data_IF_024377492336
#
_entry.id   IF_024377492336
#
_cell.length_a   1.000
_cell.length_b   1.000
_cell.length_c   1.000
_cell.angle_alpha   90.00
_cell.angle_beta   90.00
_cell.angle_gamma   90.00
#
_symmetry.space_group_name_H-M   'P 1'
#
loop_
_entity.id
_entity.type
_entity.pdbx_description
1 polymer ?
#
# COMPACT_ATOMS: atom_id res chain seq x y z
N UNK A 1 6.08 -25.26 -0.82
CA UNK A 1 6.43 -23.60 0.81
C UNK A 1 6.25 -24.46 2.36
N UNK A 2 6.73 -24.45 3.10
CA UNK A 2 6.71 -25.25 3.84
C UNK A 2 5.38 -23.87 4.59
N UNK A 3 4.45 -24.45 6.47
CA UNK A 3 4.27 -23.16 6.69
C UNK A 3 5.69 -22.83 7.59
N UNK A 4 5.58 -21.41 7.20
CA UNK A 4 6.99 -20.87 8.42
C UNK A 4 5.38 -20.53 9.96
N UNK A 5 5.74 -20.89 11.00
CA UNK A 5 5.29 -21.25 11.63
C UNK A 5 4.80 -19.64 12.11
N UNK A 6 3.54 -18.97 12.58
CA UNK A 6 3.16 -17.88 13.04
C UNK A 6 3.20 -17.82 14.51
N UNK A 7 4.00 -17.57 15.69
CA UNK A 7 3.70 -17.77 17.00
C UNK A 7 2.55 -16.73 17.69
N UNK A 8 1.58 -17.26 18.34
CA UNK A 8 0.11 -16.48 18.31
C UNK A 8 0.55 -16.91 20.03
N UNK A 9 0.68 -15.64 20.58
CA UNK A 9 0.19 -15.61 21.98
C UNK A 9 -1.32 -14.88 22.41
N UNK A 10 -1.94 -15.33 21.81
CA UNK A 10 -3.63 -14.65 22.17
C UNK A 10 -4.43 -16.17 23.06
N UNK A 11 -4.82 -16.05 23.85
CA UNK A 11 -6.45 -16.58 24.16
C UNK A 11 -8.31 -16.16 23.40
N UNK A 12 -7.63 -14.84 22.65
CA UNK A 12 -8.90 -13.96 21.96
C UNK A 12 -8.42 -14.16 20.53
N UNK A 13 -7.63 -14.37 19.72
CA UNK A 13 -7.29 -14.13 18.63
C UNK A 13 -6.54 -15.34 17.36
N UNK A 14 -6.96 -15.56 16.85
CA UNK A 14 -5.73 -16.31 15.55
C UNK A 14 -5.61 -15.12 14.53
N UNK A 15 -3.90 -15.43 14.53
CA UNK A 15 -3.59 -14.29 13.29
C UNK A 15 -2.97 -15.17 12.34
N UNK A 16 -3.38 -14.99 10.93
CA UNK A 16 -2.47 -15.60 10.03
C UNK A 16 -2.08 -14.91 9.01
N UNK A 17 -1.11 -14.28 7.98
CA UNK A 17 -0.35 -14.41 7.20
C UNK A 17 -0.84 -14.68 5.98
N UNK A 18 -2.05 -13.83 5.11
CA UNK A 18 -2.28 -14.37 3.78
C UNK A 18 -1.32 -13.53 2.92
N UNK A 19 -1.50 -15.09 1.15
CA UNK A 19 -1.05 -14.51 0.60
C UNK A 19 0.37 -14.47 0.40
N UNK A 20 1.56 -15.34 1.50
CA UNK A 20 2.39 -14.93 1.44
C UNK A 20 3.36 -14.00 1.54
N UNK A 21 2.67 -12.90 1.62
CA UNK A 21 2.74 -11.54 2.36
C UNK A 21 3.92 -11.43 3.35
N UNK A 22 4.15 -12.21 4.17
CA UNK A 22 5.29 -12.08 4.80
C UNK A 22 6.87 -12.15 4.01
N UNK A 23 6.63 -12.18 2.76
CA UNK A 23 8.07 -12.17 1.86
C UNK A 23 8.26 -11.15 1.30
N UNK A 24 9.10 -10.39 1.40
CA UNK A 24 8.99 -8.93 0.86
C UNK A 24 10.42 -8.57 0.22
N UNK A 25 10.56 -7.53 -0.28
CA UNK A 25 11.65 -7.33 -1.22
C UNK A 25 12.57 -6.23 -0.54
N UNK A 26 13.76 -6.17 -0.66
CA UNK A 26 14.50 -5.40 -0.15
C UNK A 26 14.62 -4.12 -1.22
N UNK A 27 14.31 -3.05 -0.66
CA UNK A 27 14.11 -1.30 -1.04
C UNK A 27 12.65 -1.53 -2.44
N UNK A 28 11.65 -2.06 -1.41
CA UNK A 28 10.37 -1.56 -2.17
C UNK A 28 9.35 -2.10 -1.14
N UNK A 29 8.65 -1.41 -0.96
CA UNK A 29 7.45 -0.70 -0.49
C UNK A 29 6.68 -2.70 -1.04
N UNK A 30 6.73 -3.06 1.06
CA UNK A 30 5.48 -4.21 0.13
C UNK A 30 4.30 -4.50 1.06
N UNK A 31 3.31 -5.12 0.71
CA UNK A 31 2.17 -5.60 1.92
C UNK A 31 2.23 -6.16 2.93
N UNK A 32 2.13 -6.20 4.11
CA UNK A 32 1.82 -7.43 4.75
C UNK A 32 0.96 -7.75 4.65
N UNK A 33 -0.54 -8.58 4.69
CA UNK A 33 -1.60 -9.11 5.17
C UNK A 33 -2.01 -10.14 6.21
N UNK A 34 -2.50 -9.77 6.90
CA UNK A 34 -2.96 -10.52 8.18
C UNK A 34 -5.18 -10.63 8.15
N UNK A 35 -4.55 -11.68 8.69
CA UNK A 35 -5.90 -12.50 8.78
C UNK A 35 -6.29 -12.43 10.52
N UNK A 36 -7.12 -11.78 10.94
CA UNK A 36 -7.26 -12.05 12.81
C UNK A 36 -8.79 -12.12 12.40
N UNK A 37 -9.02 -12.93 13.81
CA UNK A 37 -10.56 -14.22 13.93
C UNK A 37 -9.94 -14.21 15.09
N UNK A 38 -11.65 -13.24 15.77
CA UNK A 38 -12.10 -13.98 17.16
C UNK A 38 -12.43 -14.94 17.41
N UNK A 39 -11.90 -15.70 17.97
CA UNK A 39 -11.98 -17.52 18.21
C UNK A 39 -12.52 -16.82 20.06
N UNK A 40 -12.72 -16.18 20.36
CA UNK A 40 -13.28 -15.95 21.61
C UNK A 40 -14.85 -15.80 21.59
N UNK A 41 -15.38 -15.95 22.94
CA UNK A 41 -17.10 -15.58 22.93
C UNK A 41 -17.68 -14.49 23.29
N UNK A 42 -16.33 -13.44 23.05
CA UNK A 42 -17.15 -12.46 23.37
C UNK A 42 -16.64 -10.99 22.28
N UNK A 43 -17.65 -10.11 22.19
CA UNK A 43 -17.44 -8.77 21.34
C UNK A 43 -15.84 -8.00 21.82
N UNK A 44 -15.77 -7.61 20.35
CA UNK A 44 -14.65 -6.12 20.83
C UNK A 44 -14.78 -5.36 20.11
N UNK A 45 -14.68 -4.08 20.33
CA UNK A 45 -14.39 -2.88 19.68
C UNK A 45 -12.98 -1.84 20.41
N UNK A 46 -12.98 -1.36 19.06
CA UNK A 46 -12.05 -0.40 19.24
C UNK A 46 -10.54 -1.22 19.23
N UNK A 47 -10.00 -2.32 18.70
CA UNK A 47 -8.98 -2.94 18.69
C UNK A 47 -7.72 -2.62 17.80
N UNK A 48 -6.80 -2.15 18.04
CA UNK A 48 -5.72 -2.33 17.23
C UNK A 48 -4.29 -3.28 17.32
N UNK A 49 -4.14 -3.03 16.38
CA UNK A 49 -2.54 -4.19 16.21
C UNK A 49 -1.83 -3.23 15.32
N UNK A 50 -0.17 -3.21 16.09
CA UNK A 50 0.80 -2.59 15.96
C UNK A 50 2.30 -3.07 16.66
N UNK A 51 3.18 -2.99 16.27
CA UNK A 51 4.26 -3.13 16.91
C UNK A 51 4.58 -2.64 18.88
N UNK A 52 5.24 -3.48 19.37
CA UNK A 52 5.14 -3.20 20.59
C UNK A 52 5.59 -1.25 20.86
N UNK A 53 5.19 -0.41 22.19
CA UNK A 53 5.27 0.47 22.15
C UNK A 53 6.44 1.06 22.25
N UNK A 54 7.65 0.48 22.74
CA UNK A 54 8.95 0.77 22.38
C UNK A 54 9.67 0.94 21.28
N UNK A 55 8.72 0.23 20.18
CA UNK A 55 9.17 0.09 19.02
C UNK A 55 8.84 1.22 17.91
N UNK A 56 7.48 2.26 18.39
CA UNK A 56 6.61 3.23 17.30
C UNK A 56 7.74 3.91 17.85
N UNK A 57 7.24 4.75 16.45
CA UNK A 57 7.71 6.11 16.47
C UNK A 57 6.76 6.98 17.03
N UNK A 58 7.33 8.04 17.56
CA UNK A 58 6.23 9.14 18.71
C UNK A 58 5.79 10.08 17.76
N UNK A 59 5.94 10.32 16.89
CA UNK A 59 5.63 11.46 15.76
C UNK A 59 5.03 10.81 14.55
N UNK A 60 5.19 9.69 14.09
CA UNK A 60 4.78 8.94 12.67
C UNK A 60 4.12 7.85 12.99
N UNK A 61 3.03 7.44 12.16
CA UNK A 61 2.18 6.32 11.98
C UNK A 61 2.91 5.02 11.60
N UNK A 62 4.34 4.80 12.49
CA UNK A 62 5.37 4.10 11.97
C UNK A 62 5.88 2.86 13.44
N UNK A 63 6.34 2.19 13.02
CA UNK A 63 7.24 1.20 14.04
C UNK A 63 8.57 0.98 12.97
N UNK A 64 9.27 0.85 14.00
CA UNK A 64 11.29 0.11 13.50
C UNK A 64 11.11 -1.43 14.28
N UNK A 65 11.30 -2.20 13.56
CA UNK A 65 11.81 -3.42 13.94
C UNK A 65 13.01 -3.88 13.43
N UNK A 66 14.28 -4.11 14.07
CA UNK A 66 15.90 -4.73 13.32
C UNK A 66 16.17 -3.76 11.70
N UNK A 67 15.68 -2.59 11.83
CA UNK A 67 15.50 -1.63 11.06
C UNK A 67 14.09 -2.22 9.68
N UNK A 68 13.61 -2.94 9.81
CA UNK A 68 11.91 -3.00 8.79
C UNK A 68 11.71 -1.90 9.87
N UNK A 69 11.02 -1.16 8.79
CA UNK A 69 9.64 -0.02 8.62
C UNK A 69 8.84 -0.82 8.45
N UNK A 70 7.90 -0.34 9.31
CA UNK A 70 6.61 -1.22 9.92
C UNK A 70 5.65 0.25 9.54
N UNK A 71 4.63 0.13 8.59
CA UNK A 71 3.91 1.23 8.40
C UNK A 71 1.95 0.97 8.63
N UNK A 72 1.45 1.17 8.65
CA UNK A 72 -0.18 1.39 8.34
C UNK A 72 -0.91 2.33 8.64
N UNK A 73 -1.95 2.27 7.62
CA UNK A 73 -3.36 3.60 6.71
C UNK A 73 -4.04 3.73 8.59
N UNK A 74 -5.04 4.99 7.94
CA UNK A 74 -5.78 5.13 9.21
C UNK A 74 -5.41 6.16 10.03
N UNK A 75 -4.11 6.54 10.46
CA UNK A 75 -3.64 7.59 10.80
C UNK A 75 -3.92 7.41 12.65
N UNK A 76 -4.16 6.47 12.94
CA UNK A 76 -3.82 6.24 14.48
C UNK A 76 -2.74 6.01 15.00
N UNK A 77 -2.10 6.61 15.95
CA UNK A 77 -0.61 6.33 16.73
C UNK A 77 -0.34 4.89 17.18
N UNK A 78 -1.70 4.62 17.80
CA UNK A 78 -1.61 3.71 18.87
C UNK A 78 -1.84 1.94 17.60
N UNK A 79 -1.49 2.08 15.97
CA UNK A 79 -2.22 0.66 15.58
C UNK A 79 -2.86 0.78 14.47
N UNK A 80 -3.21 -0.24 13.44
CA UNK A 80 -4.01 -0.19 12.82
C UNK A 80 -5.09 -0.94 13.39
N UNK A 81 -6.07 0.20 13.55
CA UNK A 81 -7.76 -0.29 13.87
C UNK A 81 -8.50 -1.67 12.85
N UNK A 82 -8.29 -2.20 13.46
CA UNK A 82 -9.22 -3.52 13.22
C UNK A 82 -10.66 -2.95 12.49
N UNK A 83 -10.91 -2.86 11.51
CA UNK A 83 -12.34 -2.24 10.89
C UNK A 83 -12.67 -3.79 10.02
N UNK A 84 -14.07 -3.68 10.07
CA UNK A 84 -14.58 -4.24 9.14
C UNK A 84 -15.02 -2.95 7.93
N UNK A 85 -15.78 -3.99 6.96
CA UNK A 85 -16.61 -2.93 5.89
C UNK A 85 -17.95 -2.32 6.63
N UNK A 86 -17.68 -0.77 5.27
CA UNK A 86 -18.37 0.27 6.54
C UNK A 86 -17.85 0.95 7.33
N UNK A 87 -16.76 0.80 7.91
CA UNK A 87 -15.82 1.19 9.10
C UNK A 87 -16.31 0.43 10.37
N UNK A 88 -17.11 -0.34 10.68
CA UNK A 88 -17.62 -0.61 11.77
C UNK A 88 -15.88 -1.64 12.31
N UNK A 89 -15.88 -1.11 13.86
CA UNK A 89 -14.69 -1.36 14.40
C UNK A 89 -15.05 -2.51 15.91
N UNK A 90 -16.31 -3.18 15.92
CA UNK A 90 -16.47 -3.69 16.70
C UNK A 90 -16.32 -5.53 15.64
N UNK A 91 -15.15 -6.12 16.30
CA UNK A 91 -15.49 -7.88 15.59
C UNK A 91 -16.29 -8.73 17.09
N UNK A 92 -17.19 -9.46 16.59
CA UNK A 92 -18.09 -10.32 16.92
C UNK A 92 -17.22 -11.56 17.30
N UNK A 93 -17.83 -12.50 17.69
CA UNK A 93 -17.65 -13.67 18.22
C UNK A 93 -17.28 -14.67 16.28
N UNK A 94 -16.24 -15.20 16.12
CA UNK A 94 -16.10 -15.83 14.74
C UNK A 94 -15.94 -15.37 13.41
N UNK A 95 -16.03 -13.86 13.68
CA UNK A 95 -15.74 -13.11 12.69
C UNK A 95 -14.47 -12.78 12.23
N UNK A 96 -13.47 -12.42 11.07
CA UNK A 96 -12.17 -12.14 10.79
C UNK A 96 -12.01 -10.84 10.18
N UNK A 97 -11.26 -10.24 9.99
CA UNK A 97 -10.89 -8.68 9.86
C UNK A 97 -9.69 -8.70 9.18
N UNK A 98 -9.52 -8.46 7.99
CA UNK A 98 -7.84 -8.12 6.81
C UNK A 98 -7.67 -6.77 7.35
N UNK A 99 -6.25 -7.14 7.78
CA UNK A 99 -5.08 -5.92 8.54
C UNK A 99 -4.08 -5.46 7.48
N UNK A 100 -3.78 -4.69 6.60
CA UNK A 100 -2.74 -4.61 5.96
C UNK A 100 -1.84 -3.34 6.33
N UNK A 101 -0.35 -3.81 6.51
CA UNK A 101 0.60 -2.73 6.81
C UNK A 101 1.63 -2.80 5.52
N UNK A 102 2.37 -1.70 5.23
CA UNK A 102 3.19 -1.30 4.65
C UNK A 102 4.66 -1.67 5.41
N UNK A 103 5.44 -2.60 4.75
CA UNK A 103 6.85 -3.02 4.92
C UNK A 103 7.82 -2.61 4.73
N UNK A 104 9.03 -1.75 4.46
CA UNK A 104 10.15 -1.21 4.32
C UNK A 104 11.70 -1.40 4.48
N UNK A 105 12.09 -1.96 3.72
CA UNK A 105 13.81 -2.28 4.48
C UNK A 105 14.33 -1.69 3.61
N UNK A 106 15.53 -0.39 3.65
CA UNK A 106 15.82 0.78 2.92
C UNK A 106 16.91 -0.06 2.03
N UNK A 107 17.81 -1.40 2.83
CA UNK A 107 18.79 -2.14 2.46
C UNK A 107 18.97 -3.19 1.62
N UNK A 108 20.00 -2.67 0.37
CA UNK A 108 20.00 -3.86 -0.79
C UNK A 108 20.24 -5.54 -0.20
N UNK A 109 20.72 -5.73 1.44
CA UNK A 109 20.58 -6.91 1.54
C UNK A 109 19.61 -8.04 2.19
N UNK A 110 19.59 -9.09 2.11
CA UNK A 110 18.35 -10.06 2.39
C UNK A 110 18.69 -10.34 3.87
N UNK A 111 17.86 -10.31 4.75
CA UNK A 111 17.38 -10.85 6.56
C UNK A 111 16.24 -11.27 6.50
N UNK A 112 15.98 -12.39 7.57
CA UNK A 112 15.40 -12.60 8.36
C UNK A 112 15.25 -11.77 9.52
N UNK A 113 13.80 -11.31 9.83
CA UNK A 113 13.04 -10.56 11.35
C UNK A 113 11.89 -11.55 11.92
N UNK A 114 12.37 -11.31 12.66
CA UNK A 114 10.78 -12.09 13.47
C UNK A 114 9.96 -10.19 13.90
N UNK A 115 8.54 -10.19 13.19
CA UNK A 115 8.00 -8.50 13.94
C UNK A 115 6.97 -9.32 15.15
N UNK A 116 7.22 -8.26 15.93
CA UNK A 116 6.71 -8.50 16.81
C UNK A 116 4.91 -7.36 17.05
N UNK A 117 3.90 -7.90 16.39
CA UNK A 117 2.78 -7.33 17.05
C UNK A 117 2.23 -7.42 18.73
N UNK A 118 1.75 -6.35 18.77
CA UNK A 118 0.15 -6.87 19.85
C UNK A 118 -0.92 -6.33 19.26
N UNK A 119 -1.64 -7.08 20.36
CA UNK A 119 -3.19 -6.81 19.89
C UNK A 119 -4.15 -6.32 20.93
N UNK A 120 -4.31 -5.25 21.28
CA UNK A 120 -4.83 -4.49 22.17
C UNK A 120 -5.65 -3.65 21.76
N UNK A 121 -6.63 -3.03 23.12
CA UNK A 121 -7.12 -1.44 22.91
C UNK A 121 -6.29 -0.54 23.30
N UNK A 122 -6.68 0.88 24.13
CA UNK A 122 -6.80 1.44 24.76
C UNK A 122 -6.13 1.70 26.03
N UNK A 123 -6.61 0.41 26.58
CA UNK A 123 -6.62 -0.20 28.14
C UNK A 123 -5.15 -1.22 28.25
N UNK A 124 -5.68 -2.44 27.62
CA UNK A 124 -4.73 -3.56 27.98
C UNK A 124 -4.50 -4.11 26.59
N UNK A 125 -3.32 -5.73 26.96
CA UNK A 125 -2.91 -6.02 25.94
C UNK A 125 -3.59 -7.57 25.83
N UNK A 126 -4.03 -7.43 24.65
CA UNK A 126 -4.93 -9.39 24.86
C UNK A 126 -4.17 -10.16 24.08
N UNK A 127 -3.22 -9.51 23.71
CA UNK A 127 -2.08 -11.42 23.00
C UNK A 127 -0.68 -9.93 22.19
N UNK A 128 -0.15 -11.10 21.53
CA UNK A 128 0.90 -10.74 20.96
C UNK A 128 1.03 -11.97 19.94
N UNK A 129 1.24 -11.50 18.77
CA UNK A 129 1.80 -12.50 17.53
C UNK A 129 3.14 -12.59 16.76
N UNK A 130 4.28 -13.29 16.72
CA UNK A 130 5.34 -13.13 15.92
C UNK A 130 5.28 -13.72 14.80
N UNK A 131 5.85 -12.57 13.53
CA UNK A 131 5.32 -12.83 12.06
C UNK A 131 7.08 -12.90 11.84
N UNK A 132 7.23 -14.10 11.25
CA UNK A 132 8.67 -14.32 10.73
C UNK A 132 8.24 -13.64 9.14
N UNK A 133 9.56 -12.26 8.91
CA UNK A 133 9.51 -11.64 7.78
C UNK A 133 10.85 -12.13 7.56
N UNK A 134 10.53 -12.61 6.36
CA UNK A 134 11.82 -13.35 4.74
C UNK A 134 11.91 -11.86 4.09
N UNK A 135 12.99 -11.14 4.02
CA UNK A 135 13.37 -10.05 3.50
C UNK A 135 14.30 -10.30 2.47
N UNK A 136 13.99 -10.44 1.22
CA UNK A 136 14.70 -11.31 0.29
C UNK A 136 15.53 -10.02 -0.93
N UNK A 137 16.63 -10.25 -1.10
CA UNK A 137 17.34 -9.27 -2.12
C UNK A 137 16.94 -8.93 -3.18
N UNK A 138 16.94 -7.69 -3.50
CA UNK A 138 16.38 -7.30 -5.12
C UNK A 138 16.99 -8.06 -6.21
N UNK A 139 16.02 -8.82 -6.96
CA UNK A 139 16.53 -9.43 -8.21
C UNK A 139 15.26 -9.39 -8.92
N UNK A 140 15.07 -10.29 -9.74
CA UNK A 140 14.17 -10.26 -11.01
C UNK A 140 12.81 -10.38 -10.65
N UNK A 141 13.03 -11.27 -9.55
CA UNK A 141 11.45 -11.26 -8.59
C UNK A 141 10.62 -9.92 -8.21
N UNK A 142 11.75 -9.02 -7.74
CA UNK A 142 11.64 -7.37 -7.64
C UNK A 142 10.94 -6.35 -8.93
N UNK A 143 10.98 -7.47 -10.12
CA UNK A 143 10.20 -6.20 -11.46
C UNK A 143 8.65 -7.53 -11.08
N UNK A 144 8.38 -8.46 -10.55
CA UNK A 144 7.37 -8.66 -10.90
C UNK A 144 6.25 -8.34 -10.06
N UNK A 145 4.88 -7.76 -11.17
CA UNK A 145 4.05 -6.77 -10.52
C UNK A 145 3.41 -7.73 -9.37
N UNK A 146 2.96 -7.10 -8.42
CA UNK A 146 2.59 -7.87 -6.82
C UNK A 146 1.02 -6.53 -6.13
N UNK A 147 0.46 -6.89 -6.84
CA UNK A 147 -1.25 -5.97 -6.40
C UNK A 147 -0.96 -5.46 -4.70
N UNK A 148 -1.57 -4.39 -4.41
CA UNK A 148 -1.35 -3.91 -2.89
C UNK A 148 -2.59 -4.89 -1.91
N UNK A 149 -3.61 -4.98 -2.79
CA UNK A 149 -4.60 -6.13 -1.19
C UNK A 149 -4.65 -7.51 -1.55
N UNK A 150 -3.62 -8.20 -2.63
CA UNK A 150 -3.33 -9.13 -2.87
C UNK A 150 -1.85 -9.36 -2.73
N UNK A 151 -1.13 -9.15 -2.00
CA UNK A 151 0.19 -9.05 -2.46
C UNK A 151 0.61 -10.80 -2.90
N UNK A 152 0.20 -11.74 -3.68
CA UNK A 152 0.80 -12.55 -4.08
C UNK A 152 1.97 -12.40 -5.05
N UNK A 153 3.18 -13.61 -5.06
CA UNK A 153 4.08 -13.47 -6.21
C UNK A 153 3.82 -14.39 -6.86
N UNK A 154 3.66 -14.19 -8.42
CA UNK A 154 3.08 -14.93 -9.45
C UNK A 154 4.04 -15.51 -9.73
N UNK A 155 4.74 -16.55 -9.32
CA UNK A 155 6.27 -17.20 -9.82
C UNK A 155 6.21 -17.33 -11.22
N UNK A 156 5.03 -17.91 -11.83
CA UNK A 156 4.80 -18.41 -13.27
C UNK A 156 5.66 -17.06 -14.05
N UNK A 157 6.11 -15.90 -13.56
CA UNK A 157 6.08 -14.54 -14.04
C UNK A 157 7.89 -14.45 -14.33
N UNK A 158 8.36 -15.46 -13.71
CA UNK A 158 9.60 -14.89 -13.56
C UNK A 158 10.54 -14.85 -14.90
N UNK A 159 10.30 -16.06 -15.72
CA UNK A 159 10.79 -16.28 -17.44
C UNK A 159 10.20 -15.22 -18.07
N UNK A 160 9.22 -14.34 -17.80
CA UNK A 160 9.18 -13.16 -18.59
C UNK A 160 9.85 -12.31 -18.60
N UNK A 161 9.55 -12.04 -17.55
CA UNK A 161 10.32 -10.59 -16.92
C UNK A 161 11.65 -11.16 -17.16
N UNK A 162 12.06 -12.00 -16.81
CA UNK A 162 13.48 -12.48 -17.08
C UNK A 162 13.33 -11.84 -19.32
N UNK A 163 12.84 -12.23 -20.01
CA UNK A 163 13.04 -11.94 -21.24
C UNK A 163 12.72 -10.38 -21.55
N UNK A 164 11.61 -9.72 -20.94
CA UNK A 164 11.60 -8.40 -21.51
C UNK A 164 12.68 -8.09 -21.01
N UNK A 165 13.18 -7.75 -19.62
CA UNK A 165 14.44 -7.23 -19.26
C UNK A 165 15.40 -7.27 -20.36
N UNK A 166 15.65 -9.11 -20.49
CA UNK A 166 16.65 -8.92 -21.35
C UNK A 166 16.64 -8.03 -23.17
N UNK A 167 15.66 -8.24 -23.27
CA UNK A 167 14.91 -7.06 -24.93
C UNK A 167 14.87 -6.04 -24.74
N UNK A 168 14.08 -5.27 -23.38
CA UNK A 168 13.98 -4.00 -23.50
C UNK A 168 14.78 -3.16 -22.59
N UNK A 169 15.56 -3.54 -21.87
CA UNK A 169 16.51 -2.94 -20.61
C UNK A 169 15.42 -3.00 -19.63
N UNK A 170 16.14 -1.93 -18.39
CA UNK A 170 15.37 -1.97 -17.67
C UNK A 170 14.98 0.08 -17.67
N UNK A 171 13.54 0.71 -17.73
CA UNK A 171 13.63 1.98 -17.90
C UNK A 171 14.04 2.94 -16.84
N UNK A 172 14.42 4.03 -16.81
CA UNK A 172 14.60 4.96 -15.67
C UNK A 172 13.51 5.68 -15.31
N UNK A 173 13.08 5.86 -13.85
CA UNK A 173 11.81 6.49 -13.54
C UNK A 173 12.68 6.94 -12.39
N UNK A 174 12.25 8.74 -12.80
CA UNK A 174 12.80 9.88 -12.09
C UNK A 174 11.12 10.75 -11.48
N UNK A 175 11.41 10.75 -10.34
CA UNK A 175 9.90 12.03 -9.71
C UNK A 175 10.71 12.88 -9.23
N UNK A 176 10.40 14.05 -9.55
CA UNK A 176 10.51 15.33 -9.35
C UNK A 176 9.25 16.05 -8.70
N UNK A 177 9.97 16.92 -7.48
CA UNK A 177 8.69 17.83 -6.33
C UNK A 177 9.28 19.08 -6.83
N UNK A 178 7.95 19.87 -7.13
CA UNK A 178 8.04 21.15 -7.08
C UNK A 178 7.69 21.89 -5.41
N UNK A 179 8.37 22.24 -4.98
CA UNK A 179 8.06 23.07 -3.54
C UNK A 179 7.44 24.60 -3.71
N UNK A 180 7.33 25.30 -4.29
CA UNK A 180 6.46 26.34 -4.66
C UNK A 180 5.48 26.04 -5.24
N UNK A 181 4.83 25.73 -6.22
CA UNK A 181 4.05 24.93 -6.55
C UNK A 181 3.93 23.60 -6.74
N UNK A 182 2.67 22.94 -5.46
CA UNK A 182 2.92 21.18 -5.20
C UNK A 182 2.43 20.62 -6.64
N UNK A 183 3.58 20.54 -7.37
CA UNK A 183 3.61 19.05 -7.95
C UNK A 183 4.12 18.30 -8.42
N UNK A 184 4.16 16.87 -8.89
CA UNK A 184 5.01 15.97 -8.52
C UNK A 184 4.98 15.93 -10.01
N UNK A 185 6.05 15.55 -11.02
CA UNK A 185 6.37 14.82 -12.30
C UNK A 185 6.68 13.54 -12.10
N UNK A 186 6.29 13.07 -12.97
CA UNK A 186 7.01 11.29 -13.32
C UNK A 186 7.15 11.08 -14.58
N UNK A 187 8.51 10.63 -14.26
CA UNK A 187 9.15 10.67 -15.88
C UNK A 187 9.37 9.00 -16.52
N UNK A 188 9.31 8.36 -17.60
CA UNK A 188 9.39 7.21 -17.92
C UNK A 188 10.39 7.21 -18.98
N UNK A 189 11.89 6.92 -19.44
CA UNK A 189 12.83 7.07 -19.74
C UNK A 189 13.16 8.77 -20.11
N UNK A 190 12.91 9.82 -19.46
CA UNK A 190 13.11 11.22 -19.80
C UNK A 190 11.76 11.61 -20.53
N UNK A 191 9.84 10.55 -20.64
CA UNK A 191 9.16 11.28 -21.13
C UNK A 191 8.23 11.87 -19.78
N UNK A 192 7.63 12.68 -19.85
CA UNK A 192 7.10 12.72 -18.78
C UNK A 192 5.55 11.98 -19.07
N UNK A 193 5.32 11.07 -18.04
CA UNK A 193 3.99 10.46 -18.07
C UNK A 193 3.29 10.74 -17.48
N UNK A 194 3.34 11.22 -16.34
CA UNK A 194 2.18 11.92 -15.46
C UNK A 194 2.67 13.25 -14.45
N UNK A 195 1.50 13.81 -14.17
CA UNK A 195 1.94 14.81 -13.31
C UNK A 195 0.43 15.02 -11.96
N UNK A 196 0.86 15.00 -10.99
CA UNK A 196 -0.17 15.22 -9.71
C UNK A 196 0.16 16.43 -9.57
N UNK A 197 -1.07 16.87 -9.03
CA UNK A 197 -0.91 18.15 -8.72
C UNK A 197 -2.44 18.30 -7.53
N UNK A 198 -2.23 18.93 -6.91
CA UNK A 198 -3.38 19.47 -5.94
C UNK A 198 -2.55 19.89 -4.68
N UNK A 199 -3.58 19.29 -3.46
CA UNK A 199 -3.19 19.04 -2.37
C UNK A 199 -1.98 17.88 -2.01
N UNK A 200 -1.05 18.09 -2.10
CA UNK A 200 -0.01 17.44 -2.11
C UNK A 200 0.34 17.33 -0.33
N UNK A 201 0.05 18.57 0.10
CA UNK A 201 0.64 18.64 1.64
C UNK A 201 0.46 20.33 1.24
N UNK A 202 -0.18 20.94 1.59
CA UNK A 202 -1.03 22.68 1.47
C UNK A 202 0.25 23.75 1.58
N UNK A 203 1.32 23.85 1.37
CA UNK A 203 2.17 25.29 1.15
C UNK A 203 3.56 25.02 1.61
N UNK A 204 4.18 26.08 1.68
CA UNK A 204 5.98 26.22 1.73
C UNK A 204 6.50 26.25 2.65
N UNK A 205 5.94 25.12 3.37
CA UNK A 205 6.45 24.74 4.81
C UNK A 205 6.15 23.11 4.52
N UNK A 206 5.65 22.50 3.79
CA UNK A 206 5.02 20.74 3.86
C UNK A 206 5.43 20.31 2.82
N UNK A 207 5.81 20.12 1.61
CA UNK A 207 6.80 19.75 0.82
C UNK A 207 7.52 18.69 1.06
N UNK A 208 8.48 19.44 1.94
CA UNK A 208 9.30 18.66 2.87
C UNK A 208 8.91 17.47 4.36
N UNK A 209 7.78 17.25 4.34
CA UNK A 209 7.25 16.13 5.07
C UNK A 209 7.04 14.94 4.50
N UNK A 210 6.41 15.09 3.14
CA UNK A 210 5.97 13.73 2.43
C UNK A 210 7.26 13.42 1.41
N UNK A 211 7.34 12.09 1.96
CA UNK A 211 8.19 10.81 1.30
C UNK A 211 7.57 10.24 0.30
N UNK A 212 7.89 10.61 -0.98
CA UNK A 212 7.57 9.82 -2.11
C UNK A 212 8.90 9.10 -2.61
N UNK A 213 7.75 7.31 -2.99
CA UNK A 213 8.82 6.38 -3.19
C UNK A 213 8.21 6.14 -4.67
N UNK A 214 9.13 5.49 -5.19
CA UNK A 214 8.21 4.94 -6.68
C UNK A 214 9.29 3.47 -6.62
N UNK A 215 8.33 2.80 -7.38
CA UNK A 215 8.68 1.32 -8.27
C UNK A 215 8.28 0.68 -9.22
N UNK A 216 9.09 0.49 -9.87
CA UNK A 216 9.02 -0.37 -11.35
C UNK A 216 9.08 -1.52 -11.33
N UNK A 217 7.43 -2.19 -12.33
CA UNK A 217 7.49 -3.83 -12.13
C UNK A 217 7.05 -4.22 -13.83
N UNK A 218 6.80 -5.05 -14.14
CA UNK A 218 6.05 -5.66 -15.43
C UNK A 218 4.84 -6.29 -14.58
N UNK A 219 3.96 -5.93 -15.15
CA UNK A 219 2.14 -6.84 -15.00
C UNK A 219 1.98 -7.54 -16.31
N UNK A 220 0.80 -8.03 -16.24
CA UNK A 220 0.13 -8.35 -16.93
C UNK A 220 -1.54 -8.15 -16.99
N UNK A 221 -1.82 -7.52 -18.18
CA UNK A 221 -3.19 -6.77 -18.51
C UNK A 221 -3.90 -7.51 -19.71
N UNK A 222 -5.22 -7.40 -19.46
CA UNK A 222 -6.32 -7.18 -20.77
C UNK A 222 -5.86 -5.74 -21.43
N UNK A 223 -5.32 -5.20 -22.54
CA UNK A 223 -5.19 -3.95 -23.37
C UNK A 223 -6.62 -3.78 -23.54
N UNK A 224 -6.97 -2.17 -24.44
CA UNK A 224 -8.43 -1.88 -24.08
C UNK A 224 -9.29 -2.27 -25.43
N UNK A 225 -8.75 -3.53 -26.03
CA UNK A 225 -9.34 -4.21 -26.43
C UNK A 225 -9.45 -5.42 -26.65
N UNK A 226 -8.92 -6.11 -25.20
CA UNK A 226 -9.34 -6.84 -24.60
C UNK A 226 -8.50 -7.87 -24.77
N UNK A 227 -6.99 -8.17 -24.98
CA UNK A 227 -6.19 -9.23 -25.45
C UNK A 227 -5.11 -8.76 -24.31
N UNK A 228 -4.63 -9.99 -23.98
CA UNK A 228 -3.41 -10.12 -23.14
C UNK A 228 -2.10 -9.61 -23.08
N UNK A 229 -1.71 -8.55 -22.89
CA UNK A 229 -0.45 -7.92 -22.67
C UNK A 229 0.20 -7.73 -21.82
N UNK A 230 1.59 -8.01 -21.82
CA UNK A 230 2.56 -6.86 -20.52
C UNK A 230 2.50 -5.22 -20.70
N UNK A 231 2.89 -5.31 -19.31
CA UNK A 231 2.82 -3.27 -18.96
C UNK A 231 3.94 -3.20 -18.45
N UNK A 232 4.58 -2.02 -18.16
CA UNK A 232 5.84 -1.67 -17.17
C UNK A 232 4.58 -1.13 -16.44
N UNK A 233 4.85 -1.26 -15.00
CA UNK A 233 4.34 -0.28 -14.20
C UNK A 233 4.55 0.14 -13.33
N UNK A 234 4.70 1.62 -13.15
CA UNK A 234 5.24 2.97 -12.70
C UNK A 234 4.02 2.81 -11.05
N UNK A 235 4.15 2.42 -10.44
CA UNK A 235 3.97 2.56 -8.81
C UNK A 235 4.43 4.04 -8.15
N UNK A 236 3.72 5.07 -7.58
CA UNK A 236 4.46 5.79 -6.56
C UNK A 236 3.95 5.81 -5.65
N UNK A 237 4.46 5.61 -4.45
CA UNK A 237 3.73 6.19 -3.27
C UNK A 237 3.62 7.43 -2.94
N UNK A 238 3.00 8.02 -2.03
CA UNK A 238 2.82 9.20 -1.54
C UNK A 238 2.89 8.92 0.14
N UNK A 239 3.60 9.17 1.31
CA UNK A 239 3.52 8.81 2.82
C UNK A 239 3.14 9.95 3.32
N UNK A 240 2.05 10.67 4.19
CA UNK A 240 1.89 11.53 5.01
C UNK A 240 2.20 10.20 6.12
N UNK A 241 3.16 10.46 6.95
CA UNK A 241 3.14 9.76 8.11
C UNK A 241 3.01 10.59 9.31
N UNK A 242 3.22 11.65 9.12
CA UNK A 242 3.05 12.42 10.61
C UNK A 242 2.29 13.40 10.93
N UNK A 243 1.41 13.21 12.01
CA UNK A 243 0.22 13.61 12.75
C UNK A 243 0.65 15.45 13.32
N UNK A 244 1.87 15.67 13.54
CA UNK A 244 1.99 16.96 13.73
C UNK A 244 2.45 18.08 12.77
N UNK A 245 2.01 17.28 11.70
CA UNK A 245 1.64 18.61 10.77
C UNK A 245 0.57 18.75 9.95
N UNK A 246 0.00 19.66 11.32
CA UNK A 246 -1.52 20.24 11.12
C UNK A 246 -3.01 19.34 11.29
N UNK A 247 -2.93 18.76 12.54
CA UNK A 247 -4.07 18.39 12.47
C UNK A 247 -4.73 17.33 11.46
N UNK A 248 -4.25 16.66 10.63
CA UNK A 248 -4.39 16.01 9.40
C UNK A 248 -3.81 14.57 9.74
N UNK A 249 -5.32 13.78 9.30
CA UNK A 249 -4.85 12.29 9.04
C UNK A 249 -3.89 11.73 8.89
N UNK A 250 -2.64 10.87 9.16
CA UNK A 250 -1.31 10.53 8.61
C UNK A 250 -2.25 9.30 7.18
N UNK A 251 -1.89 9.44 6.01
CA UNK A 251 -1.93 8.03 5.52
C UNK A 251 -1.13 7.99 4.51
N UNK A 252 -1.32 6.94 3.34
CA UNK A 252 -0.90 6.24 2.54
C UNK A 252 -1.07 5.76 1.07
N UNK A 253 -0.98 6.90 0.28
CA UNK A 253 -1.80 6.94 -1.45
C UNK A 253 -0.61 6.51 -2.24
N UNK A 254 -1.07 6.09 -3.41
CA UNK A 254 -0.74 5.79 -4.29
C UNK A 254 -1.55 6.03 -5.83
N UNK A 255 -0.55 6.15 -6.76
CA UNK A 255 -0.82 5.81 -8.10
C UNK A 255 -0.37 4.63 -8.87
N UNK A 256 -0.57 3.98 -10.17
CA UNK A 256 -0.12 2.67 -10.27
C UNK A 256 -0.41 3.40 -12.30
N UNK A 257 0.94 3.29 -12.78
CA UNK A 257 0.78 3.90 -14.42
C UNK A 257 1.04 2.56 -14.84
N UNK A 258 0.01 2.18 -15.42
CA UNK A 258 0.23 1.15 -16.60
C UNK A 258 0.83 1.25 -18.00
N UNK A 259 2.18 1.31 -18.07
CA UNK A 259 2.25 2.00 -19.47
C UNK A 259 2.66 0.94 -20.43
N UNK A 260 1.86 1.16 -21.80
CA UNK A 260 2.13 0.06 -23.08
C UNK A 260 3.67 0.37 -23.39
N UNK A 261 3.92 -1.12 -23.52
CA UNK A 261 5.48 -0.84 -24.20
C UNK A 261 5.63 -0.92 -25.39
N UNK A 262 4.33 -0.58 -26.52
CA UNK A 262 4.73 -0.35 -27.75
C UNK A 262 4.42 1.20 -28.31
N UNK A 263 3.61 1.92 -27.58
CA UNK A 263 3.29 2.95 -28.01
C UNK A 263 3.56 4.14 -26.77
N UNK A 264 4.37 3.55 -25.71
CA UNK A 264 4.48 4.30 -24.11
C UNK A 264 3.33 5.14 -23.76
N UNK A 265 1.56 4.92 -24.36
CA UNK A 265 0.70 5.84 -23.68
C UNK A 265 0.35 4.77 -22.29
N UNK A 266 -0.47 5.59 -21.38
CA UNK A 266 -0.76 4.76 -20.17
C UNK A 266 -2.49 4.67 -20.39
N UNK A 267 -2.85 3.07 -20.76
CA UNK A 267 -3.86 2.59 -20.53
C UNK A 267 -4.38 2.27 -19.61
N UNK A 268 -4.10 1.73 -18.69
CA UNK A 268 -4.48 1.89 -17.49
C UNK A 268 -3.84 2.76 -16.35
N UNK A 269 -4.64 3.34 -15.49
CA UNK A 269 -4.56 3.81 -14.34
C UNK A 269 -5.21 3.69 -12.90
N UNK A 270 -4.10 3.31 -11.64
CA UNK A 270 -5.16 2.35 -10.44
C UNK A 270 -4.44 3.32 -9.17
N UNK A 271 -5.74 3.88 -8.69
CA UNK A 271 -5.56 4.74 -7.46
C UNK A 271 -6.18 4.00 -6.39
N UNK A 272 -6.20 4.12 -5.28
CA UNK A 272 -7.20 4.04 -3.87
C UNK A 272 -8.17 4.71 -3.78
N UNK A 273 -9.31 4.30 -3.50
CA UNK A 273 -10.87 5.42 -2.70
C UNK A 273 -11.08 4.20 -1.12
N UNK A 274 -10.97 4.72 -0.05
CA UNK A 274 -11.32 4.33 0.97
C UNK A 274 -10.71 2.53 1.09
N UNK A 275 -9.63 2.24 1.17
CA UNK A 275 -9.28 0.75 1.12
C UNK A 275 -9.97 -0.06 -0.28
N UNK A 276 -9.89 0.68 -0.92
CA UNK A 276 -10.47 -0.18 -2.87
C UNK A 276 -9.33 0.68 -3.89
N UNK A 277 -9.42 -0.16 -4.76
CA UNK A 277 -8.96 -0.24 -5.60
C UNK A 277 -9.56 0.44 -6.97
N UNK A 278 -9.33 1.65 -7.57
CA UNK A 278 -10.45 2.55 -8.71
C UNK A 278 -9.35 2.46 -9.83
N UNK A 279 -9.71 1.89 -10.78
CA UNK A 279 -8.89 1.59 -12.58
C UNK A 279 -9.52 2.72 -13.42
N UNK A 280 -9.01 3.31 -13.67
CA UNK A 280 -9.23 4.34 -14.71
C UNK A 280 -9.21 4.19 -16.14
N UNK A 281 -9.51 3.79 -16.93
CA UNK A 281 -9.30 3.67 -18.29
C UNK A 281 -8.74 5.20 -19.44
N UNK A 282 -7.40 4.41 -20.20
CA UNK A 282 -7.38 5.63 -21.04
C UNK A 282 -7.62 5.11 -22.65
N UNK A 283 -6.37 4.91 -23.38
CA UNK A 283 -5.81 5.95 -23.58
C UNK A 283 -5.18 7.04 -23.41
N UNK A 284 -4.01 7.67 -22.66
CA UNK A 284 -3.46 8.75 -22.28
C UNK A 284 -1.73 8.90 -22.76
N UNK A 285 -1.73 9.77 -23.43
CA UNK A 285 -0.17 10.30 -23.36
C UNK A 285 0.36 10.97 -22.19
N UNK A 286 -0.26 11.19 -21.26
CA UNK A 286 0.01 11.71 -19.80
C UNK A 286 -0.95 11.52 -18.83
N UNK A 287 -0.62 10.75 -17.72
CA UNK A 287 -1.78 11.03 -16.72
C UNK A 287 -1.66 12.33 -16.26
N UNK A 288 -2.97 13.29 -15.77
CA UNK A 288 -3.35 14.16 -15.15
C UNK A 288 -3.93 13.77 -13.58
N UNK A 289 -3.29 13.79 -12.64
CA UNK A 289 -3.99 13.62 -11.32
C UNK A 289 -4.11 14.73 -10.71
N UNK A 290 -4.89 14.72 -9.79
CA UNK A 290 -5.53 16.29 -8.40
C UNK A 290 -5.75 15.39 -7.76
N UNK A 291 -4.57 15.55 -6.27
CA UNK A 291 -5.21 15.46 -4.65
C UNK A 291 -6.17 16.10 -4.09
N UNK A 292 -7.37 16.08 -3.78
CA UNK A 292 -7.76 16.77 -3.27
C UNK A 292 -7.87 17.57 -1.34
N UNK A 293 -7.85 18.44 -1.37
CA UNK A 293 -7.97 18.29 0.51
C UNK A 293 -9.70 18.16 0.79
N UNK A 294 -9.85 17.15 1.83
CA UNK A 294 -10.95 17.44 2.30
C UNK A 294 -10.75 18.05 3.90
N UNK A 295 -11.68 18.53 4.13
CA UNK A 295 -12.10 19.19 5.43
C UNK A 295 -12.93 19.02 6.13
N UNK A 296 -13.56 18.44 7.11
CA UNK A 296 -14.87 18.29 7.85
C UNK A 296 -14.40 18.77 9.48
N UNK A 297 -15.44 19.20 9.81
CA UNK A 297 -15.51 20.03 11.35
C UNK A 297 -15.40 18.54 12.55
N UNK A 298 -14.75 18.47 13.48
CA UNK A 298 -14.79 17.47 14.50
C UNK A 298 -14.75 18.50 15.55
N UNK A 299 -15.86 18.40 16.30
CA UNK A 299 -15.54 19.27 17.87
C UNK A 299 -14.88 20.42 17.81
N UNK A 300 -15.24 21.55 16.74
CA UNK A 300 -15.16 22.38 16.50
C UNK A 300 -13.62 22.94 16.18
N UNK A 301 -13.12 21.72 15.48
CA UNK A 301 -11.79 22.08 14.42
C UNK A 301 -12.09 21.63 13.40
N UNK A 302 -10.85 21.68 12.50
CA UNK A 302 -11.41 21.83 10.93
C UNK A 302 -10.14 20.35 11.03
N UNK A 303 -10.44 19.10 10.74
CA UNK A 303 -9.87 17.91 11.09
C UNK A 303 -9.66 17.81 9.23
N UNK A 304 -8.54 18.16 8.33
CA UNK A 304 -8.35 17.68 7.27
C UNK A 304 -7.77 16.56 7.17
N UNK A 305 -8.27 15.63 5.58
CA UNK A 305 -8.08 14.52 4.86
C UNK A 305 -7.72 14.71 3.40
N UNK A 306 -6.18 13.91 3.06
CA UNK A 306 -6.22 13.69 1.91
C UNK A 306 -7.01 12.97 1.32
N UNK A 307 -7.79 13.16 0.54
CA UNK A 307 -8.21 12.30 -0.50
C UNK A 307 -7.23 11.59 -1.46
N UNK A 308 -8.18 10.02 -1.72
CA UNK A 308 -6.97 9.61 -2.95
C UNK A 308 -7.07 10.49 -3.90
N UNK A 309 -5.61 9.95 -4.65
CA UNK A 309 -5.58 10.84 -5.94
C UNK A 309 -6.73 10.45 -7.11
N UNK A 310 -7.06 11.70 -8.23
CA UNK A 310 -8.22 11.36 -8.33
C UNK A 310 -7.58 11.74 -10.47
N UNK A 311 -7.38 10.79 -11.09
CA UNK A 311 -7.82 11.45 -12.59
C UNK A 311 -8.22 12.22 -13.10
N UNK A 312 -7.76 13.19 -13.83
CA UNK A 312 -8.63 14.21 -14.52
C UNK A 312 -9.06 13.99 -15.71
N UNK A 313 -8.44 13.55 -16.72
CA UNK A 313 -8.19 13.14 -18.07
C UNK A 313 -8.47 11.73 -18.32
N UNK A 314 -8.40 10.77 -17.39
CA UNK A 314 -9.12 9.78 -17.83
C UNK A 314 -10.51 8.81 -17.32
N UNK A 315 -11.10 7.57 -17.58
CA UNK A 315 -12.70 7.75 -16.88
C UNK A 315 -12.34 6.55 -16.06
N UNK A 316 -13.06 6.72 -14.94
CA UNK A 316 -13.54 5.54 -14.24
C UNK A 316 -13.67 4.01 -14.88
N UNK A 317 -13.09 3.09 -14.73
CA UNK A 317 -13.68 1.90 -15.35
C UNK A 317 -14.55 0.63 -14.45
N UNK A 318 -13.71 0.69 -13.52
CA UNK A 318 -14.47 -0.21 -12.24
C UNK A 318 -13.44 0.16 -10.58
N UNK A 319 -14.49 -0.11 -9.81
CA UNK A 319 -13.97 -0.27 -8.04
C UNK A 319 -13.73 -1.72 -7.70
N UNK A 320 -13.09 -1.84 -7.37
CA UNK A 320 -12.95 -3.14 -6.19
C UNK A 320 -13.74 -3.32 -5.06
N UNK A 321 -14.43 -4.08 -4.65
CA UNK A 321 -15.27 -4.27 -2.85
C UNK A 321 -13.83 -4.04 -2.14
N UNK A 322 -14.62 -3.75 -1.10
CA UNK A 322 -13.51 -3.62 0.39
C UNK A 322 -12.86 -4.57 0.75
N UNK A 323 -11.41 -4.78 0.80
CA UNK A 323 -10.60 -5.41 0.61
C UNK A 323 -10.72 -5.85 2.48
N UNK A 324 -10.93 -4.99 3.39
CA UNK A 324 -11.37 -5.52 4.36
C UNK A 324 -12.06 -7.04 4.78
N UNK A 325 -13.12 -7.29 3.99
CA UNK A 325 -13.63 -8.27 3.89
C UNK A 325 -13.23 -9.39 3.56
N UNK A 326 -12.84 -10.38 4.31
CA UNK A 326 -12.00 -11.54 4.44
C UNK A 326 -12.52 -12.23 3.33
N UNK A 327 -13.81 -12.38 2.72
CA UNK A 327 -14.14 -13.00 1.78
C UNK A 327 -14.41 -12.27 0.62
N UNK A 328 -14.20 -11.02 0.23
CA UNK A 328 -14.08 -10.76 -1.17
C UNK A 328 -13.19 -11.03 -1.90
N UNK A 329 -13.53 -11.18 -2.97
CA UNK A 329 -12.97 -11.75 -4.38
C UNK A 329 -12.68 -9.97 -5.16
N UNK A 330 -11.08 -9.66 -4.94
CA UNK A 330 -10.62 -8.77 -5.55
C UNK A 330 -10.51 -8.91 -6.90
N UNK A 331 -11.32 -8.54 -7.81
CA UNK A 331 -11.30 -8.41 -9.53
C UNK A 331 -10.90 -7.44 -10.26
N UNK A 332 -9.71 -7.35 -10.62
CA UNK A 332 -9.15 -6.14 -10.99
C UNK A 332 -8.13 -6.52 -12.33
N UNK A 333 -7.63 -5.47 -12.98
CA UNK A 333 -7.24 -5.73 -14.73
C UNK A 333 -5.93 -6.64 -15.01
N UNK A 334 -5.15 -6.60 -13.52
CA UNK A 334 -4.30 -7.16 -13.81
C UNK A 334 -4.17 -9.24 -13.42
N UNK A 335 -3.60 -9.96 -14.24
CA UNK A 335 -3.62 -11.07 -13.68
C UNK A 335 -2.91 -11.79 -12.73
N UNK A 336 -3.29 -12.48 -11.80
CA UNK A 336 -2.87 -12.85 -10.02
C UNK A 336 -2.67 -14.44 -10.20
#
# INVERSE_FOLDING_TARGET
MGKQDIDVDSKYFDVRVEDGSNNILSNRVSTLKLKIINKSDRSFEGIYISPPRTLLDQRLVRGLVDRLEVMWGGGRREGYLLMLPGDRDEIRPGESVIAYFFLYYPYRQGMEVTLPLHIHDRREVFGSVRIPISVHPFNLEGYIYRPRYKPMLHGGMRSEVKKIIEHYGVPEIKTFIWQFIPRVHVFFDEREIAVVSGDLGSGLRHVSGINIKNDLFIGKASDLEGRKRWYWVVRVWFFWLNKNIFDEVPDVERIELWVNPDNLTIDWLITDRHWREVVFRGPVEKAKIKIVGGAFTHLDRIVRSYHPPIPVNMREATVTPDPRNPNAVIQSIYDV
#
